data_IF_186078292718
#
_entry.id   IF_186078292718
#
_cell.length_a   1.000
_cell.length_b   1.000
_cell.length_c   1.000
_cell.angle_alpha   90.00
_cell.angle_beta   90.00
_cell.angle_gamma   90.00
#
_symmetry.space_group_name_H-M   'P 1'
#
loop_
_entity.id
_entity.type
_entity.pdbx_description
1 polymer ?
#
# COMPACT_ATOMS: atom_id res chain seq x y z
N UNK A 1 5.43 -18.11 5.31
CA UNK A 1 4.36 -17.53 4.95
C UNK A 1 4.63 -16.27 3.96
N UNK A 2 4.62 -16.92 2.74
CA UNK A 2 4.73 -15.76 1.72
C UNK A 2 4.02 -14.26 1.58
N UNK A 3 4.09 -13.06 1.72
CA UNK A 3 3.04 -12.24 1.39
C UNK A 3 2.82 -11.94 0.24
N UNK A 4 1.89 -11.96 -0.03
CA UNK A 4 0.72 -11.50 -0.94
C UNK A 4 0.92 -10.78 -2.25
N UNK A 5 1.82 -9.42 -1.34
CA UNK A 5 3.08 -8.50 -2.51
C UNK A 5 4.05 -9.03 -3.21
N UNK A 6 4.30 -10.27 -2.50
CA UNK A 6 5.45 -10.72 -3.20
C UNK A 6 5.35 -11.56 -4.68
N UNK A 7 4.40 -11.93 -4.58
CA UNK A 7 3.42 -12.52 -6.01
C UNK A 7 2.86 -11.45 -6.76
N UNK A 8 3.01 -10.15 -6.80
CA UNK A 8 3.15 -9.22 -8.10
C UNK A 8 4.26 -8.26 -7.90
N UNK A 9 4.78 -8.36 -9.20
CA UNK A 9 5.72 -6.98 -9.36
C UNK A 9 5.07 -5.85 -9.39
N UNK A 10 5.19 -5.26 -8.31
CA UNK A 10 5.07 -3.46 -8.37
C UNK A 10 5.69 -2.90 -8.76
N UNK A 11 5.40 -2.09 -9.46
CA UNK A 11 6.44 -0.97 -9.70
C UNK A 11 6.95 -0.10 -8.81
N UNK A 12 8.21 0.18 -9.23
CA UNK A 12 9.22 1.32 -8.21
C UNK A 12 8.56 2.79 -8.78
N UNK A 13 7.67 2.79 -9.60
CA UNK A 13 7.32 4.36 -10.53
C UNK A 13 6.21 5.10 -10.33
N UNK A 14 6.13 6.52 -10.23
CA UNK A 14 4.69 6.98 -9.97
C UNK A 14 3.42 6.13 -10.80
N UNK A 15 2.19 6.34 -9.80
CA UNK A 15 0.82 5.97 -10.00
C UNK A 15 0.54 5.59 -8.78
N UNK A 16 -0.94 5.03 -9.59
CA UNK A 16 -1.88 5.14 -8.77
C UNK A 16 -2.37 3.70 -8.46
N UNK A 17 -2.79 3.46 -7.32
CA UNK A 17 -3.37 2.05 -6.85
C UNK A 17 -4.70 1.70 -5.97
N UNK A 18 -5.32 0.81 -6.40
CA UNK A 18 -6.25 0.25 -5.50
C UNK A 18 -6.33 -0.84 -4.55
N UNK A 19 -7.02 -0.40 -3.50
CA UNK A 19 -6.97 -1.55 -2.54
C UNK A 19 -8.56 -1.80 -2.54
N UNK A 20 -8.81 -3.49 -2.96
CA UNK A 20 -9.42 -4.41 -2.69
C UNK A 20 -9.58 -5.16 -1.74
N UNK A 21 -11.10 -5.25 -1.35
CA UNK A 21 -11.44 -6.35 -0.31
C UNK A 21 -12.32 -7.73 -1.54
N UNK A 22 -12.96 -8.27 -1.39
CA UNK A 22 -13.61 -9.61 -2.31
C UNK A 22 -14.40 -9.18 -3.24
N UNK A 23 -14.67 -7.88 -2.99
CA UNK A 23 -15.83 -7.45 -3.91
C UNK A 23 -16.53 -5.89 -4.28
N UNK A 24 -15.16 -5.61 -3.41
CA UNK A 24 -15.24 -3.71 -3.86
C UNK A 24 -13.79 -3.46 -3.65
N UNK A 25 -13.76 -1.95 -4.35
CA UNK A 25 -12.10 -0.99 -4.11
C UNK A 25 -12.65 -0.30 -3.08
N UNK A 26 -11.97 -0.38 -1.93
CA UNK A 26 -12.29 0.39 -0.42
C UNK A 26 -11.37 1.29 -0.26
N UNK A 27 -10.36 1.37 -1.02
CA UNK A 27 -9.28 2.87 -1.41
C UNK A 27 -8.55 2.55 -2.38
N UNK A 28 -8.28 3.92 -2.71
CA UNK A 28 -7.65 4.75 -3.82
C UNK A 28 -6.04 5.22 -3.38
N UNK A 29 -5.33 4.97 -3.37
CA UNK A 29 -4.19 5.77 -3.28
C UNK A 29 -2.94 6.26 -4.48
N UNK A 30 -2.67 7.13 -4.78
CA UNK A 30 -1.63 7.93 -5.06
C UNK A 30 -0.14 7.99 -4.80
N UNK A 31 1.13 7.36 -5.52
CA UNK A 31 2.31 7.61 -4.87
C UNK A 31 3.42 7.89 -5.99
N UNK A 32 4.53 8.43 -5.68
CA UNK A 32 5.58 8.79 -6.49
C UNK A 32 6.48 7.32 -6.38
N UNK A 33 6.52 6.32 -5.84
CA UNK A 33 7.00 4.91 -5.95
C UNK A 33 5.96 3.61 -5.53
N UNK A 34 5.42 3.55 -6.16
CA UNK A 34 4.00 2.35 -5.61
C UNK A 34 4.71 1.57 -5.35
N UNK A 35 5.68 0.83 -5.63
CA UNK A 35 6.25 -0.42 -4.26
C UNK A 35 6.62 -0.25 -2.89
N UNK A 36 7.28 1.01 -2.75
CA UNK A 36 7.17 1.54 -1.38
C UNK A 36 5.62 2.25 -0.87
N UNK A 37 4.92 2.71 -1.19
CA UNK A 37 3.64 2.93 -0.55
C UNK A 37 2.96 1.52 -1.06
N UNK A 38 2.84 0.51 -0.52
CA UNK A 38 1.77 -0.63 -0.89
C UNK A 38 2.90 -1.36 0.33
N UNK A 39 3.81 -1.72 -0.07
CA UNK A 39 4.91 -2.61 0.91
C UNK A 39 4.75 -1.56 2.11
N UNK A 40 4.46 -0.04 2.65
CA UNK A 40 4.49 -0.15 3.85
C UNK A 40 3.14 -0.09 4.78
N UNK A 41 2.17 -0.58 3.65
CA UNK A 41 0.73 -1.35 4.61
C UNK A 41 1.20 -2.64 5.74
N UNK A 42 1.75 -3.48 4.82
CA UNK A 42 1.83 -4.59 5.03
C UNK A 42 3.84 -5.17 6.15
N UNK A 43 4.10 -4.18 6.29
CA UNK A 43 5.75 -3.99 7.22
C UNK A 43 5.12 -3.44 8.28
N UNK A 44 5.34 -4.57 9.06
CA UNK A 44 4.64 -4.89 10.84
C UNK A 44 5.16 -3.11 11.71
N UNK A 45 5.71 -2.73 11.34
CA UNK A 45 6.14 -1.39 12.43
C UNK A 45 5.01 -0.46 11.84
N UNK A 46 3.97 -0.40 12.81
CA UNK A 46 2.86 0.53 13.48
C UNK A 46 3.75 1.98 14.16
N UNK A 47 4.56 2.66 13.02
CA UNK A 47 5.17 3.69 13.72
C UNK A 47 5.35 5.11 12.77
N UNK A 48 4.09 4.82 11.88
CA UNK A 48 4.74 6.50 10.50
C UNK A 48 3.07 7.64 11.49
N UNK A 49 3.95 8.41 12.11
CA UNK A 49 3.54 10.00 12.30
C UNK A 49 2.75 10.47 11.50
N UNK A 50 2.73 9.64 10.18
CA UNK A 50 1.18 10.49 9.56
C UNK A 50 -0.08 9.68 9.49
N UNK A 51 -0.06 8.72 10.34
CA UNK A 51 -1.63 7.91 10.62
C UNK A 51 -2.07 9.34 11.74
N UNK A 52 -1.59 10.02 12.93
CA UNK A 52 -1.46 10.80 13.58
C UNK A 52 -2.36 11.84 13.25
N UNK A 53 -2.06 12.78 12.30
CA UNK A 53 -2.58 14.00 11.66
C UNK A 53 -3.65 13.90 11.11
N UNK A 54 -4.58 12.59 10.46
CA UNK A 54 -6.10 12.41 9.92
C UNK A 54 -6.91 12.26 11.28
N UNK A 55 -6.52 12.30 12.06
CA UNK A 55 -7.55 12.10 13.64
C UNK A 55 -7.81 13.56 13.92
#
# INVERSE_FOLDING_TARGET
MESLIDRYEIPELPGVYLMKDQFEVIYVGKAKNLKKRVTSYFSKNHGDKKTSELV
#
